data_IF_667366407694
#
_entry.id   IF_667366407694
#
_cell.length_a   1.000
_cell.length_b   1.000
_cell.length_c   1.000
_cell.angle_alpha   90.00
_cell.angle_beta   90.00
_cell.angle_gamma   90.00
#
_symmetry.space_group_name_H-M   'P 1'
#
loop_
_entity.id
_entity.type
_entity.pdbx_description
1 polymer ?
#
# COMPACT_ATOMS: atom_id res chain seq x y z
N UNK A 1 3.21 -0.89 1.15
CA UNK A 1 1.94 0.64 0.44
C UNK A 1 1.51 -0.52 -0.12
N UNK A 2 0.34 -0.06 -0.62
CA UNK A 2 -1.03 -0.55 -1.45
C UNK A 2 -0.48 -0.46 -3.50
N UNK A 3 -1.15 -0.35 -4.06
CA UNK A 3 -1.35 -0.14 -5.55
C UNK A 3 -0.77 0.79 -5.88
N UNK A 4 -1.01 2.03 -4.86
CA UNK A 4 -0.91 3.47 -5.50
C UNK A 4 0.78 3.48 -5.27
N UNK A 5 1.74 3.11 -4.31
CA UNK A 5 2.76 3.01 -3.95
C UNK A 5 3.59 2.13 -5.01
N UNK A 6 2.77 1.49 -5.75
CA UNK A 6 3.22 0.28 -7.11
C UNK A 6 4.35 1.71 -8.20
N UNK A 7 3.52 2.54 -8.63
CA UNK A 7 4.14 3.29 -8.82
C UNK A 7 5.62 4.02 -8.81
N UNK A 8 5.89 4.02 -7.35
CA UNK A 8 7.67 3.94 -7.27
C UNK A 8 8.73 3.38 -8.20
N UNK A 9 9.16 3.71 -9.03
CA UNK A 9 10.00 3.26 -9.54
C UNK A 9 11.43 3.10 -8.86
N UNK A 10 11.87 1.81 -8.70
CA UNK A 10 12.98 1.76 -8.06
C UNK A 10 14.32 2.60 -8.68
N UNK A 11 14.76 2.64 -9.92
CA UNK A 11 15.63 3.59 -10.42
C UNK A 11 15.26 5.25 -10.31
N UNK A 12 14.21 5.39 -10.02
CA UNK A 12 14.18 6.75 -9.66
C UNK A 12 14.29 6.77 -8.52
N UNK A 13 13.84 6.22 -7.33
CA UNK A 13 13.95 6.56 -5.96
C UNK A 13 15.52 6.30 -5.69
N UNK A 14 16.17 5.18 -6.29
CA UNK A 14 17.74 5.51 -6.20
C UNK A 14 18.24 6.53 -6.59
N UNK A 15 18.17 7.27 -7.52
CA UNK A 15 18.68 8.29 -8.47
C UNK A 15 18.76 9.41 -7.22
N UNK A 16 17.34 9.71 -6.78
CA UNK A 16 16.90 10.69 -5.53
C UNK A 16 17.58 10.94 -4.46
N UNK A 17 17.44 9.51 -3.85
CA UNK A 17 17.96 9.66 -2.51
C UNK A 17 19.15 8.70 -2.17
N UNK A 18 19.60 8.23 -3.24
CA UNK A 18 20.62 7.53 -3.20
C UNK A 18 20.86 6.24 -2.68
N UNK A 19 21.12 5.30 -3.05
CA UNK A 19 21.33 3.86 -2.43
C UNK A 19 20.70 2.76 -3.59
N UNK A 20 20.22 1.58 -2.57
CA UNK A 20 19.50 0.48 -3.84
C UNK A 20 18.09 0.66 -2.86
N UNK A 21 16.90 0.67 -3.88
CA UNK A 21 15.97 0.57 -3.24
C UNK A 21 15.04 -0.98 -3.73
N UNK A 22 13.96 -0.87 -2.67
CA UNK A 22 13.48 -2.16 -3.48
C UNK A 22 11.73 -2.20 -3.72
N UNK A 23 10.92 -2.10 -3.89
CA UNK A 23 9.15 -1.64 -4.30
C UNK A 23 8.98 -3.07 -4.09
N UNK A 24 8.30 -3.19 -2.54
CA UNK A 24 7.65 -4.15 -2.04
C UNK A 24 6.30 -4.06 -1.08
N UNK A 25 5.19 -2.91 -2.53
CA UNK A 25 3.96 -2.17 -2.32
C UNK A 25 3.29 -3.66 -2.97
N UNK A 26 2.06 -3.91 -1.79
CA UNK A 26 1.24 -4.95 -1.89
C UNK A 26 -0.05 -4.17 -2.05
N UNK A 27 -0.49 -4.77 -3.31
CA UNK A 27 -1.98 -4.02 -4.11
C UNK A 27 -2.93 -4.99 -3.04
N UNK A 28 -4.07 -3.71 -2.79
CA UNK A 28 -4.99 -3.95 -1.66
C UNK A 28 -4.67 -4.66 -0.45
N UNK A 29 -2.96 -4.65 -0.24
CA UNK A 29 -2.49 -5.26 1.05
C UNK A 29 -3.14 -4.13 2.18
N UNK A 30 -3.57 -5.38 3.31
CA UNK A 30 -3.82 -4.65 4.48
C UNK A 30 -2.70 -4.57 5.41
N UNK A 31 -2.98 -3.75 6.45
CA UNK A 31 -2.09 -3.16 6.99
C UNK A 31 -0.73 -4.10 8.03
N UNK A 32 -1.61 -5.14 8.15
CA UNK A 32 -0.68 -6.31 8.76
C UNK A 32 0.01 -7.17 7.37
N UNK A 33 -0.62 -7.17 6.12
CA UNK A 33 0.55 -7.44 5.29
C UNK A 33 1.50 -6.75 4.76
N UNK A 34 1.45 -5.32 4.76
CA UNK A 34 2.47 -4.02 4.99
C UNK A 34 3.25 -4.27 5.85
N UNK A 35 3.08 -4.89 7.24
CA UNK A 35 3.61 -4.92 8.48
C UNK A 35 4.83 -6.35 8.05
N UNK A 36 4.28 -7.07 7.60
CA UNK A 36 4.99 -8.64 7.36
C UNK A 36 5.83 -8.67 6.51
N UNK A 37 5.79 -7.82 5.36
CA UNK A 37 6.58 -6.85 4.56
C UNK A 37 8.15 -6.40 5.02
N UNK A 38 7.62 -5.12 5.60
CA UNK A 38 8.45 -4.06 6.23
C UNK A 38 9.28 -5.37 7.44
N UNK A 39 9.39 -5.91 7.97
CA UNK A 39 9.51 -6.26 9.25
C UNK A 39 10.47 -7.91 8.37
N UNK A 40 9.82 -8.50 7.56
CA UNK A 40 11.03 -9.41 6.46
C UNK A 40 11.69 -8.71 5.70
N UNK A 41 12.17 -7.29 5.57
CA UNK A 41 12.83 -6.41 4.40
C UNK A 41 14.19 -6.04 6.21
N UNK A 42 13.88 -5.74 6.94
CA UNK A 42 14.28 -5.15 8.24
C UNK A 42 15.06 -6.46 8.56
N UNK A 43 14.60 -7.69 8.58
CA UNK A 43 15.03 -9.04 9.28
C UNK A 43 16.10 -9.37 8.40
N UNK A 44 16.26 -9.13 7.14
CA UNK A 44 17.09 -9.80 6.48
C UNK A 44 18.41 -8.68 5.51
N UNK A 45 18.58 -7.38 5.84
CA UNK A 45 19.74 -6.62 5.92
C UNK A 45 19.50 -5.24 6.80
N UNK A 46 20.35 -4.38 6.53
CA UNK A 46 20.02 -3.35 7.56
C UNK A 46 19.61 -2.07 6.41
N UNK A 47 17.94 -1.63 6.48
CA UNK A 47 17.15 -0.93 6.10
C UNK A 47 17.36 0.27 6.70
N UNK A 48 18.11 1.47 5.97
CA UNK A 48 18.10 2.79 6.19
C UNK A 48 16.90 3.71 6.33
N UNK A 49 15.97 3.34 5.12
CA UNK A 49 14.74 3.81 5.05
C UNK A 49 13.54 3.29 4.57
N UNK A 50 12.15 3.46 4.94
CA UNK A 50 11.15 2.59 4.82
C UNK A 50 10.17 3.75 4.36
N UNK A 51 9.58 3.55 3.24
CA UNK A 51 8.77 4.59 2.54
C UNK A 51 7.45 3.67 2.29
N UNK A 52 6.26 4.52 3.18
CA UNK A 52 5.36 3.79 3.46
C UNK A 52 4.48 4.77 3.44
N UNK A 53 2.95 3.67 2.08
CA UNK A 53 1.95 4.63 2.39
C UNK A 53 1.00 3.98 3.19
N UNK A 54 0.09 5.33 3.87
CA UNK A 54 -0.91 5.67 5.09
C UNK A 54 -2.12 5.33 3.87
N UNK A 55 -2.87 4.07 3.47
CA UNK A 55 -4.12 3.96 3.08
C UNK A 55 -4.95 4.01 3.84
N UNK A 56 -6.01 4.91 4.19
CA UNK A 56 -7.44 4.21 5.23
C UNK A 56 -7.81 2.92 5.02
N UNK A 57 -7.99 2.70 3.95
CA UNK A 57 -8.70 1.11 3.26
C UNK A 57 -8.07 -0.35 4.51
N UNK A 58 -6.69 -0.11 3.95
CA UNK A 58 -6.13 -1.03 4.81
C UNK A 58 -5.98 -0.89 6.29
N UNK A 59 -6.30 0.47 7.31
CA UNK A 59 -6.72 0.54 8.27
C UNK A 59 -8.08 -0.02 8.97
N UNK A 60 -8.79 -0.09 8.08
CA UNK A 60 -10.65 -0.02 8.13
C UNK A 60 -10.89 -1.46 8.64
N UNK A 61 -9.96 -2.13 8.86
CA UNK A 61 -10.38 -3.71 9.32
C UNK A 61 -9.68 -3.99 10.37
N UNK A 62 -9.75 -5.11 11.45
CA UNK A 62 -9.10 -5.88 11.89
C UNK A 62 -8.19 -5.81 12.03
N UNK A 63 -6.86 -5.72 13.22
CA UNK A 63 -5.65 -5.48 13.06
C UNK A 63 -4.71 -6.77 12.29
N UNK A 64 -5.52 -7.99 13.02
CA UNK A 64 -5.03 -9.54 12.23
C UNK A 64 -5.23 -9.87 11.09
N UNK A 65 -6.10 -8.61 10.25
CA UNK A 65 -6.75 -8.93 8.94
C UNK A 65 -5.95 -9.28 7.29
N UNK A 66 -5.68 -10.06 6.93
CA UNK A 66 -5.22 -10.24 5.42
C UNK A 66 -6.54 -10.52 4.40
N UNK A 67 -5.84 -10.45 2.92
CA UNK A 67 -6.56 -9.64 2.03
C UNK A 67 -7.16 -11.27 1.59
N UNK A 68 -6.44 -12.38 1.93
CA UNK A 68 -7.16 -13.39 1.73
C UNK A 68 -7.82 -14.04 3.09
N UNK A 69 -8.02 -15.55 3.10
CA UNK A 69 -8.58 -16.08 4.36
C UNK A 69 -7.21 -16.23 4.73
N UNK A 70 -7.67 -16.09 6.38
CA UNK A 70 -6.43 -16.38 7.59
C UNK A 70 -5.68 -17.52 7.41
N UNK A 71 -6.45 -18.81 6.90
CA UNK A 71 -6.00 -20.05 6.74
C UNK A 71 -5.38 -20.61 5.74
N UNK A 72 -6.12 -20.00 4.68
CA UNK A 72 -4.83 -20.07 3.22
C UNK A 72 -4.12 -18.99 3.34
N UNK A 73 -3.40 -17.82 3.94
CA UNK A 73 -2.71 -17.20 4.07
C UNK A 73 -1.01 -17.48 4.22
N UNK A 74 -0.08 -17.10 2.84
CA UNK A 74 1.25 -18.14 2.55
C UNK A 74 2.01 -17.21 4.16
N UNK A 75 2.14 -17.72 4.81
CA UNK A 75 2.52 -16.92 6.18
C UNK A 75 4.13 -17.48 6.05
N UNK A 76 4.54 -18.35 5.78
CA UNK A 76 5.57 -19.57 5.40
C UNK A 76 6.58 -18.49 4.16
N UNK A 77 5.62 -17.34 3.83
CA UNK A 77 6.82 -16.76 2.58
C UNK A 77 7.11 -15.53 3.38
N UNK A 78 6.45 -15.15 4.54
CA UNK A 78 7.35 -14.23 5.26
C UNK A 78 7.67 -14.33 6.59
N UNK A 79 8.56 -15.89 6.86
CA UNK A 79 9.49 -15.57 7.70
C UNK A 79 10.65 -15.68 6.94
N UNK A 80 11.75 -16.08 7.90
CA UNK A 80 12.99 -16.15 7.63
C UNK A 80 13.29 -17.76 7.54
N UNK A 81 12.34 -18.50 7.21
CA UNK A 81 12.91 -19.88 7.48
C UNK A 81 12.30 -20.63 5.61
N UNK A 82 13.36 -20.64 4.60
CA UNK A 82 13.79 -20.57 3.20
C UNK A 82 13.10 -22.07 3.27
N UNK A 83 13.51 -23.11 4.13
CA UNK A 83 13.06 -24.36 3.93
C UNK A 83 11.55 -24.93 3.72
N UNK A 84 10.86 -24.09 4.30
CA UNK A 84 9.12 -24.00 4.05
C UNK A 84 8.63 -23.60 2.72
N UNK A 85 9.54 -22.79 2.22
CA UNK A 85 9.46 -22.11 0.73
C UNK A 85 8.94 -23.07 -0.57
N UNK A 86 9.18 -24.27 0.24
CA UNK A 86 9.21 -25.26 -0.61
C UNK A 86 7.49 -25.55 -1.71
N UNK A 87 6.62 -25.26 -0.54
CA UNK A 87 5.20 -25.12 -1.06
C UNK A 87 5.25 -24.46 -2.35
N UNK A 88 5.35 -22.73 -2.00
CA UNK A 88 5.55 -22.20 -3.49
C UNK A 88 5.74 -22.72 -4.08
N UNK A 89 7.40 -22.92 -4.37
CA UNK A 89 8.08 -23.59 -5.71
C UNK A 89 7.05 -24.43 -6.86
N UNK A 90 6.31 -25.47 -5.69
CA UNK A 90 5.56 -26.46 -6.31
C UNK A 90 3.94 -25.89 -6.31
N UNK A 91 3.51 -24.60 -6.68
CA UNK A 91 2.57 -24.31 -6.32
C UNK A 91 2.62 -24.15 -8.01
N UNK A 92 1.34 -24.36 -8.58
CA UNK A 92 1.16 -24.54 -10.26
C UNK A 92 0.94 -22.84 -10.52
N UNK A 93 0.32 -21.85 -9.70
CA UNK A 93 -0.06 -20.36 -10.08
C UNK A 93 1.82 -19.84 -10.39
N UNK A 94 2.39 -19.95 -9.82
CA UNK A 94 3.73 -19.12 -10.14
C UNK A 94 4.68 -20.22 -11.06
N UNK A 95 4.73 -21.34 -11.01
CA UNK A 95 5.08 -22.09 -11.82
C UNK A 95 4.49 -21.77 -13.42
N UNK A 96 3.67 -20.84 -13.82
CA UNK A 96 2.96 -20.84 -14.82
C UNK A 96 3.43 -19.48 -15.14
N UNK A 97 3.26 -18.84 -14.05
CA UNK A 97 3.46 -17.42 -14.36
C UNK A 97 5.35 -17.14 -14.78
N UNK A 98 6.21 -17.80 -14.03
CA UNK A 98 7.64 -18.21 -14.21
C UNK A 98 7.30 -18.60 -15.80
N UNK A 99 6.73 -19.68 -16.78
CA UNK A 99 6.56 -19.81 -17.68
C UNK A 99 6.52 -18.75 -18.71
N UNK A 100 5.54 -17.81 -18.62
CA UNK A 100 4.92 -16.55 -19.32
C UNK A 100 5.96 -15.57 -19.29
N UNK A 101 6.67 -15.24 -17.60
CA UNK A 101 7.92 -14.40 -18.14
C UNK A 101 9.03 -15.09 -18.80
N UNK A 102 9.15 -16.46 -18.90
CA UNK A 102 10.35 -16.85 -19.24
C UNK A 102 9.94 -17.00 -21.18
N UNK A 103 8.86 -17.48 -21.63
CA UNK A 103 8.17 -17.55 -22.74
C UNK A 103 8.62 -15.95 -23.62
N UNK A 104 8.14 -14.74 -22.47
CA UNK A 104 7.68 -13.29 -23.09
C UNK A 104 9.05 -12.67 -23.27
N UNK A 105 10.20 -13.28 -22.54
CA UNK A 105 11.54 -12.71 -22.37
C UNK A 105 12.01 -13.35 -23.98
N UNK A 106 12.14 -14.40 -23.94
CA UNK A 106 12.47 -14.87 -24.77
C UNK A 106 12.22 -14.59 -26.33
N UNK A 107 10.92 -14.30 -26.73
CA UNK A 107 10.35 -13.64 -27.74
C UNK A 107 10.71 -12.24 -28.15
N UNK A 108 11.70 -11.75 -26.68
CA UNK A 108 12.03 -10.19 -26.95
C UNK A 108 11.31 -9.18 -27.02
N UNK A 109 10.25 -9.13 -26.09
CA UNK A 109 9.25 -8.15 -26.01
C UNK A 109 9.69 -7.29 -25.00
N UNK A 110 9.60 -5.98 -25.30
CA UNK A 110 10.86 -4.87 -24.61
C UNK A 110 10.04 -4.81 -22.97
N UNK A 111 8.66 -4.83 -23.26
CA UNK A 111 7.59 -4.72 -22.53
C UNK A 111 7.81 -5.66 -20.90
N UNK A 112 8.19 -6.76 -21.54
CA UNK A 112 8.94 -7.58 -20.27
C UNK A 112 10.21 -7.47 -19.83
N UNK A 113 10.99 -6.87 -20.55
CA UNK A 113 12.26 -6.85 -19.96
C UNK A 113 12.42 -5.34 -18.61
N UNK A 114 11.65 -4.62 -18.51
CA UNK A 114 11.76 -3.68 -17.36
C UNK A 114 10.61 -3.99 -16.59
N UNK A 115 11.14 -4.88 -15.43
CA UNK A 115 10.67 -5.29 -13.77
C UNK A 115 9.74 -3.76 -13.73
N UNK A 116 10.01 -2.84 -13.74
CA UNK A 116 9.29 -1.46 -13.53
C UNK A 116 8.53 -1.11 -14.19
N UNK A 117 8.13 -1.33 -15.61
CA UNK A 117 6.93 -1.75 -16.12
C UNK A 117 6.08 -2.66 -16.50
N UNK A 118 5.85 -3.61 -15.70
CA UNK A 118 5.24 -4.30 -15.29
C UNK A 118 4.48 -3.86 -13.97
N UNK A 119 4.93 -3.26 -13.78
CA UNK A 119 3.92 -2.63 -12.52
C UNK A 119 3.37 -1.38 -12.96
N UNK A 120 2.96 -1.25 -14.08
CA UNK A 120 2.22 0.35 -14.48
C UNK A 120 0.82 0.26 -13.73
N UNK A 121 0.60 0.88 -12.80
CA UNK A 121 -0.93 1.33 -12.09
C UNK A 121 -1.56 2.29 -12.79
N UNK A 122 -2.65 1.94 -13.72
CA UNK A 122 -3.22 3.24 -14.20
C UNK A 122 -2.64 4.11 -15.36
N UNK A 123 -1.31 3.69 -15.64
CA UNK A 123 -0.62 4.77 -16.75
C UNK A 123 -1.06 4.63 -17.95
N UNK A 124 -1.85 3.54 -18.32
CA UNK A 124 -2.16 2.95 -19.75
C UNK A 124 -4.24 3.32 -19.78
N UNK A 125 -4.46 3.91 -18.33
CA UNK A 125 -5.78 4.17 -18.74
C UNK A 125 -6.66 5.14 -19.45
N UNK A 126 -7.23 5.27 -19.89
CA UNK A 126 -7.70 6.60 -20.94
C UNK A 126 -8.39 7.77 -19.51
N UNK A 127 -7.89 8.95 -19.93
CA UNK A 127 -8.52 10.01 -18.99
C UNK A 127 -9.73 9.87 -18.79
N UNK A 128 -10.00 9.91 -17.76
CA UNK A 128 -11.32 10.05 -17.22
C UNK A 128 -12.48 11.02 -17.82
N UNK A 129 -13.23 10.61 -18.68
CA UNK A 129 -14.37 11.77 -19.23
C UNK A 129 -14.95 12.25 -18.01
N UNK A 130 -15.77 13.53 -18.07
CA UNK A 130 -16.73 13.54 -17.17
C UNK A 130 -17.91 13.12 -16.97
N UNK A 131 -18.38 12.45 -17.75
CA UNK A 131 -19.72 11.07 -18.07
C UNK A 131 -19.02 9.99 -17.32
N UNK A 132 -18.08 9.42 -17.27
CA UNK A 132 -17.21 8.33 -16.41
C UNK A 132 -16.88 8.73 -14.90
N UNK A 133 -16.58 10.11 -14.73
CA UNK A 133 -16.71 11.14 -13.60
C UNK A 133 -18.18 10.88 -12.47
N UNK A 134 -19.25 11.20 -13.78
CA UNK A 134 -20.46 11.36 -12.88
C UNK A 134 -21.08 10.20 -12.77
N UNK A 135 -20.77 9.33 -13.44
CA UNK A 135 -20.94 7.74 -13.04
C UNK A 135 -20.70 7.18 -11.94
N UNK A 136 -19.53 7.32 -12.08
CA UNK A 136 -18.76 7.15 -10.68
C UNK A 136 -19.04 7.76 -9.60
N UNK A 137 -19.87 8.77 -9.21
CA UNK A 137 -19.76 9.57 -8.21
C UNK A 137 -21.21 9.61 -8.19
N UNK A 138 -22.32 9.44 -9.21
CA UNK A 138 -23.96 9.46 -9.00
C UNK A 138 -24.67 7.72 -9.04
N UNK A 139 -24.00 7.30 -7.50
CA UNK A 139 -24.27 6.27 -6.92
C UNK A 139 -25.40 6.90 -5.37
N UNK A 140 -26.36 5.79 -5.17
CA UNK A 140 -27.23 6.10 -4.14
C UNK A 140 -26.55 6.48 -2.78
N UNK A 141 -27.05 7.32 -2.34
CA UNK A 141 -26.75 7.22 -0.78
C UNK A 141 -26.93 6.12 0.16
N UNK A 142 -26.34 5.49 0.40
CA UNK A 142 -26.52 4.69 1.08
C UNK A 142 -26.07 4.31 2.19
N UNK A 143 -25.08 4.90 2.34
CA UNK A 143 -24.49 5.10 3.88
C UNK A 143 -25.29 4.93 5.19
N UNK A 144 -25.34 3.63 5.45
CA UNK A 144 -26.34 3.19 7.00
C UNK A 144 -24.71 3.10 8.26
N UNK A 145 -23.39 2.94 7.66
CA UNK A 145 -22.96 2.38 8.65
C UNK A 145 -21.43 2.83 8.03
N UNK A 146 -20.32 3.14 8.88
CA UNK A 146 -19.01 3.29 8.24
C UNK A 146 -18.22 2.20 9.00
N UNK A 147 -17.44 1.59 7.72
CA UNK A 147 -16.56 0.91 8.04
C UNK A 147 -15.14 1.78 8.22
N UNK A 148 -15.08 3.18 8.30
CA UNK A 148 -13.87 3.71 8.26
C UNK A 148 -14.32 4.55 9.67
N UNK A 149 -14.21 3.95 11.03
CA UNK A 149 -14.19 4.10 11.97
C UNK A 149 -12.53 4.35 13.04
N UNK A 150 -12.37 5.53 13.15
CA UNK A 150 -11.57 6.37 14.02
C UNK A 150 -10.59 5.55 14.74
N UNK A 151 -11.30 5.00 15.40
CA UNK A 151 -11.46 3.86 16.68
C UNK A 151 -10.34 2.78 16.40
N UNK A 152 -10.94 2.09 15.08
CA UNK A 152 -10.51 1.18 14.36
C UNK A 152 -9.26 0.72 13.76
N UNK A 153 -9.27 2.12 12.64
CA UNK A 153 -8.09 2.23 12.09
C UNK A 153 -6.93 2.80 13.37
N UNK A 154 -7.23 3.58 14.35
CA UNK A 154 -5.92 3.82 15.08
C UNK A 154 -5.59 2.30 15.86
N UNK A 155 -6.51 1.39 16.55
CA UNK A 155 -5.65 0.37 16.97
C UNK A 155 -5.25 -0.57 15.75
N UNK A 156 -5.57 -0.19 14.67
CA UNK A 156 -4.60 -1.41 13.48
C UNK A 156 -3.48 -0.59 13.43
N UNK A 157 -3.17 0.84 13.27
CA UNK A 157 -2.33 1.60 12.90
C UNK A 157 -1.28 1.01 14.13
N UNK A 158 -1.77 1.31 15.36
CA UNK A 158 -1.26 1.45 16.45
C UNK A 158 0.21 -0.36 16.13
N UNK A 159 -1.02 -1.09 15.84
CA UNK A 159 -0.76 -2.59 15.94
C UNK A 159 0.25 -2.95 15.02
N UNK A 160 0.31 -2.33 13.47
CA UNK A 160 1.12 -2.85 12.12
C UNK A 160 2.04 -1.77 12.01
N UNK A 161 2.04 -0.49 12.54
CA UNK A 161 2.90 1.00 11.99
C UNK A 161 3.44 1.08 13.71
N UNK A 162 3.09 1.50 14.34
CA UNK A 162 3.71 2.04 15.23
C UNK A 162 4.84 1.03 16.59
N UNK A 163 4.30 -0.09 16.30
CA UNK A 163 5.44 -1.15 17.12
C UNK A 163 6.42 -1.65 16.26
N UNK A 164 6.28 -1.44 14.62
CA UNK A 164 7.32 -1.09 13.44
C UNK A 164 8.30 -0.34 13.94
N UNK A 165 7.72 1.26 14.45
CA UNK A 165 8.65 2.07 14.08
C UNK A 165 9.42 1.87 15.38
N UNK A 166 8.66 1.82 16.27
CA UNK A 166 9.43 1.98 18.11
C UNK A 166 10.65 0.50 17.87
N UNK A 167 10.51 0.00 17.50
CA UNK A 167 11.25 -1.76 17.16
C UNK A 167 12.94 -1.21 16.62
N UNK A 168 12.94 -0.21 15.55
CA UNK A 168 13.56 0.10 14.56
C UNK A 168 14.15 1.59 14.46
N UNK A 169 14.74 1.69 15.84
CA UNK A 169 14.71 3.07 16.05
C UNK A 169 16.02 4.02 14.74
N UNK A 170 16.75 3.12 14.31
CA UNK A 170 17.48 3.03 13.44
C UNK A 170 17.69 3.44 12.14
N UNK A 171 16.23 2.85 11.84
CA UNK A 171 15.47 2.88 10.68
C UNK A 171 14.79 4.38 10.62
N UNK A 172 14.86 4.87 9.74
CA UNK A 172 13.95 5.94 9.07
C UNK A 172 12.67 5.91 8.66
N UNK A 173 11.67 6.43 8.77
CA UNK A 173 10.17 6.12 8.51
C UNK A 173 10.11 6.92 7.73
N UNK A 174 9.13 7.35 6.84
CA UNK A 174 8.70 8.45 5.80
C UNK A 174 7.73 7.49 5.15
N UNK A 175 6.12 8.15 5.88
CA UNK A 175 5.02 7.94 6.00
C UNK A 175 4.07 8.96 4.77
N UNK A 176 3.19 8.33 3.98
CA UNK A 176 2.45 9.49 3.21
C UNK A 176 1.16 9.32 2.98
N UNK A 177 0.75 9.79 2.72
CA UNK A 177 -0.54 9.88 2.23
C UNK A 177 -0.77 10.12 0.95
N UNK A 178 -1.25 9.32 0.35
CA UNK A 178 -1.41 9.13 -1.20
C UNK A 178 -2.35 10.19 -1.88
N UNK A 179 -2.21 11.06 -2.97
CA UNK A 179 -2.82 11.85 -3.45
C UNK A 179 -4.07 10.78 -4.42
N UNK A 180 -5.14 10.51 -3.62
CA UNK A 180 -6.51 10.26 -4.34
C UNK A 180 -6.87 11.39 -5.00
N UNK A 181 -7.90 11.33 -6.13
CA UNK A 181 -9.17 11.78 -6.99
C UNK A 181 -9.98 12.35 -5.77
N UNK A 182 -10.10 13.72 -5.46
CA UNK A 182 -11.60 14.21 -4.91
C UNK A 182 -12.86 13.26 -5.19
N UNK A 183 -13.08 13.13 -6.14
CA UNK A 183 -14.30 12.24 -6.68
C UNK A 183 -14.38 10.74 -5.54
N UNK A 184 -13.07 10.01 -5.46
CA UNK A 184 -13.13 8.95 -4.82
C UNK A 184 -13.31 9.30 -3.21
N UNK A 185 -13.37 10.37 -2.96
CA UNK A 185 -13.53 10.66 -1.23
C UNK A 185 -15.27 11.01 -1.18
N UNK A 186 -15.80 11.68 -2.40
CA UNK A 186 -17.40 11.88 -2.30
C UNK A 186 -18.08 10.32 -2.68
N UNK A 187 -17.32 9.57 -3.50
CA UNK A 187 -17.70 8.15 -3.38
C UNK A 187 -17.89 7.42 -2.13
N UNK A 188 -16.86 7.65 -1.23
CA UNK A 188 -16.51 6.66 -0.07
C UNK A 188 -17.59 7.36 0.77
N UNK A 189 -17.84 9.07 0.71
CA UNK A 189 -18.76 9.37 1.44
C UNK A 189 -20.29 8.93 1.69
N UNK A 190 -20.59 9.22 0.13
CA UNK A 190 -21.70 8.23 -0.38
C UNK A 190 -22.38 6.70 0.18
N UNK A 191 -20.78 5.95 0.51
CA UNK A 191 -21.07 4.71 1.05
C UNK A 191 -21.39 4.60 2.34
N UNK A 192 -20.32 5.15 2.84
CA UNK A 192 -19.91 5.12 4.58
C UNK A 192 -20.28 6.44 5.07
N UNK A 193 -20.87 6.08 6.08
CA UNK A 193 -21.51 7.05 7.13
C UNK A 193 -20.30 8.07 8.00
N UNK A 194 -20.59 9.05 7.54
CA UNK A 194 -19.29 10.30 8.30
C UNK A 194 -17.82 9.77 8.14
N UNK A 195 -17.36 9.37 6.79
CA UNK A 195 -16.11 9.19 6.19
C UNK A 195 -15.25 10.05 6.16
N UNK A 196 -16.05 11.35 5.86
CA UNK A 196 -14.89 12.56 5.99
C UNK A 196 -14.51 12.81 7.19
N UNK A 197 -15.38 12.72 8.09
CA UNK A 197 -15.14 12.83 9.44
C UNK A 197 -13.81 12.07 10.18
N UNK A 198 -14.40 10.61 9.87
CA UNK A 198 -13.66 9.73 10.65
C UNK A 198 -12.16 9.78 10.17
N UNK A 199 -11.69 9.71 8.65
CA UNK A 199 -10.82 10.06 8.34
C UNK A 199 -10.00 11.09 8.57
N UNK A 200 -10.46 12.37 8.77
CA UNK A 200 -9.78 13.38 9.30
C UNK A 200 -9.39 13.40 10.58
N UNK A 201 -10.63 13.03 11.42
CA UNK A 201 -9.90 12.63 13.45
C UNK A 201 -8.55 11.94 12.80
N UNK A 202 -8.77 10.49 11.86
CA UNK A 202 -7.72 9.42 12.40
C UNK A 202 -6.34 9.91 11.81
N UNK A 203 -6.79 11.34 10.45
CA UNK A 203 -4.96 11.75 10.34
C UNK A 203 -4.18 12.71 11.09
N UNK A 204 -5.36 13.50 11.75
CA UNK A 204 -4.69 13.93 13.05
C UNK A 204 -4.54 13.58 13.95
N UNK A 205 -4.72 12.14 14.40
CA UNK A 205 -4.61 11.22 15.35
C UNK A 205 -3.12 10.03 14.89
N UNK A 206 -3.07 10.05 13.83
CA UNK A 206 -1.84 9.42 12.86
C UNK A 206 -0.23 9.95 13.68
N UNK A 207 -0.91 11.82 12.80
CA UNK A 207 0.61 12.48 12.89
C UNK A 207 0.54 12.65 14.39
N UNK A 208 0.09 13.32 15.33
CA UNK A 208 0.02 13.30 16.71
C UNK A 208 0.82 11.92 17.55
N UNK A 209 0.82 10.56 16.79
CA UNK A 209 1.06 9.87 17.47
C UNK A 209 2.73 9.65 16.62
N UNK A 210 2.78 9.55 15.15
CA UNK A 210 4.08 9.54 15.11
C UNK A 210 4.99 10.59 15.37
N UNK A 211 4.66 11.79 15.43
CA UNK A 211 5.42 13.35 15.95
C UNK A 211 6.24 12.85 16.93
N UNK A 212 5.53 11.84 17.69
CA UNK A 212 6.48 11.26 19.19
C UNK A 212 7.64 10.46 18.50
N UNK A 213 8.08 10.00 17.02
CA UNK A 213 9.32 9.17 17.16
C UNK A 213 9.98 10.24 15.87
N UNK A 214 11.30 10.36 16.30
CA UNK A 214 12.40 11.20 15.95
C UNK A 214 12.70 10.53 14.29
N UNK A 215 12.83 9.40 14.35
CA UNK A 215 12.92 8.37 12.89
C UNK A 215 11.44 8.20 12.12
N UNK A 216 10.39 9.12 12.53
CA UNK A 216 9.43 9.01 11.55
C UNK A 216 8.83 10.42 10.92
N UNK A 217 8.58 10.47 9.82
CA UNK A 217 8.27 11.69 9.01
C UNK A 217 7.00 11.33 8.34
N UNK A 218 6.22 12.29 8.06
CA UNK A 218 4.58 12.15 8.11
C UNK A 218 4.25 13.19 6.74
N UNK A 219 3.99 12.96 5.08
CA UNK A 219 3.24 13.58 4.08
C UNK A 219 2.68 13.64 4.12
N UNK A 220 1.37 14.83 3.67
CA UNK A 220 0.31 14.44 2.84
C UNK A 220 0.20 14.96 1.96
N UNK A 221 0.18 14.43 0.80
CA UNK A 221 -0.29 15.08 -0.75
C UNK A 221 -1.67 14.62 -1.00
N UNK A 222 -3.03 14.88 0.02
CA UNK A 222 -4.46 14.48 -0.54
C UNK A 222 -4.83 16.21 -0.76
N UNK A 223 -3.75 17.14 -0.03
CA UNK A 223 -4.53 18.44 0.26
C UNK A 223 -3.70 19.10 -0.83
N UNK A 224 -2.78 18.51 -1.74
CA UNK A 224 -2.26 18.83 -3.24
C UNK A 224 -3.21 18.81 -4.67
N UNK A 225 -3.82 20.34 -4.29
CA UNK A 225 -5.19 20.90 -5.57
C UNK A 225 -4.59 20.17 -7.04
N UNK A 226 -3.06 20.47 -7.21
CA UNK A 226 -2.38 20.61 -8.04
C UNK A 226 -2.10 18.95 -8.58
N UNK A 227 -2.13 18.26 -7.40
CA UNK A 227 -2.02 16.80 -8.31
C UNK A 227 -3.67 15.78 -8.12
N UNK A 228 -4.20 16.28 -6.89
CA UNK A 228 -5.48 15.61 -6.94
C UNK A 228 -6.90 16.20 -7.61
N UNK A 229 -6.64 16.80 -8.18
CA UNK A 229 -7.97 17.61 -9.15
C UNK A 229 -7.57 17.93 -10.69
N UNK A 230 -6.43 16.85 -10.51
CA UNK A 230 -6.39 16.53 -12.71
C UNK A 230 -7.08 15.55 -12.97
#
# INVERSE_FOLDING_TARGET
GTSMSRNFRESHVDRVLGGTSLNAALPAGTAREQRLAAELALSTRPVKRIIWELNFYSFARAADDVEDDQDDFPYHLWDMNVWNDWKYLFNPYPLERMFDIWRANRNGSEQNRDREMLFKFGFDQPPLTLAKVRELVDIPNAASQSNYRESVMMRNFRANVLETVRAHPDTEFWFFYPPYAVFWHVRAQKTNANYIQEITRTKVAMYRELSRFPNAKLYDFQDRAEITHR
#
